data_IF_214430580153
#
_entry.id   IF_214430580153
#
_cell.length_a   1.000
_cell.length_b   1.000
_cell.length_c   1.000
_cell.angle_alpha   90.00
_cell.angle_beta   90.00
_cell.angle_gamma   90.00
#
_symmetry.space_group_name_H-M   'P 1'
#
loop_
_entity.id
_entity.type
_entity.pdbx_description
1 polymer ?
#
# COMPACT_ATOMS: atom_id res chain seq x y z
N UNK A 1 -17.50 19.00 -19.96
CA UNK A 1 -18.26 17.30 -20.83
C UNK A 1 -19.58 17.07 -20.35
N UNK A 2 -20.13 16.80 -20.94
CA UNK A 2 -21.62 16.35 -20.59
C UNK A 2 -21.58 15.35 -19.72
N UNK A 3 -22.59 15.87 -18.71
CA UNK A 3 -22.59 14.16 -17.73
C UNK A 3 -23.62 13.31 -18.54
N UNK A 4 -22.96 11.81 -18.97
CA UNK A 4 -23.88 10.90 -19.78
C UNK A 4 -23.64 9.64 -18.50
N UNK A 5 -25.09 9.20 -18.65
CA UNK A 5 -25.09 7.80 -17.64
C UNK A 5 -25.56 6.67 -18.24
N UNK A 6 -25.03 5.30 -17.65
CA UNK A 6 -25.01 4.18 -18.15
C UNK A 6 -25.49 3.20 -16.98
N UNK A 7 -26.41 2.03 -17.15
CA UNK A 7 -27.02 1.11 -16.13
C UNK A 7 -25.73 0.52 -15.79
N UNK A 8 -25.84 0.29 -13.98
CA UNK A 8 -24.92 -0.44 -13.54
C UNK A 8 -24.84 -1.67 -13.73
N UNK A 9 -24.03 -2.61 -14.19
CA UNK A 9 -23.66 -4.01 -14.67
C UNK A 9 -24.17 -4.66 -13.58
N UNK A 10 -24.96 -5.43 -13.86
CA UNK A 10 -25.75 -6.65 -13.08
C UNK A 10 -27.03 -5.66 -12.33
N UNK A 11 -27.35 -4.57 -12.45
CA UNK A 11 -28.31 -3.71 -11.92
C UNK A 11 -28.71 -3.12 -12.89
N UNK A 12 -28.98 -3.03 -14.19
CA UNK A 12 -29.78 -3.14 -15.30
C UNK A 12 -31.14 -2.37 -14.87
N UNK A 13 -31.75 -1.53 -15.02
CA UNK A 13 -32.82 -0.80 -14.92
C UNK A 13 -33.42 -0.28 -13.52
N UNK A 14 -32.17 -0.53 -12.40
CA UNK A 14 -32.25 -0.52 -11.09
C UNK A 14 -31.73 0.77 -10.38
N UNK A 15 -30.33 0.97 -11.40
CA UNK A 15 -29.47 2.09 -11.09
C UNK A 15 -28.26 2.07 -12.19
N UNK A 16 -28.35 3.35 -12.48
CA UNK A 16 -27.61 3.88 -13.15
C UNK A 16 -26.08 5.37 -12.57
N UNK A 17 -25.20 4.67 -13.37
CA UNK A 17 -23.83 5.48 -12.87
C UNK A 17 -23.69 6.53 -13.61
N UNK A 18 -22.88 7.43 -13.29
CA UNK A 18 -22.23 9.04 -14.49
C UNK A 18 -21.12 8.88 -14.19
N UNK A 19 -20.95 9.09 -15.97
CA UNK A 19 -18.89 9.40 -16.11
C UNK A 19 -18.80 10.22 -14.95
N UNK A 20 -19.40 10.87 -13.96
CA UNK A 20 -18.96 12.12 -13.31
C UNK A 20 -18.75 11.29 -11.62
N UNK A 21 -18.97 10.00 -11.68
CA UNK A 21 -18.93 9.26 -10.46
C UNK A 21 -20.75 8.83 -9.50
N UNK A 22 -21.49 9.75 -9.97
CA UNK A 22 -22.49 9.87 -9.00
C UNK A 22 -23.29 8.86 -9.90
N UNK A 23 -24.50 7.91 -9.04
CA UNK A 23 -25.33 6.97 -8.75
C UNK A 23 -26.40 7.20 -8.63
N UNK A 24 -27.26 6.93 -9.68
CA UNK A 24 -28.88 6.75 -9.36
C UNK A 24 -29.21 6.13 -9.07
N UNK A 25 -31.17 5.67 -8.08
CA UNK A 25 -31.36 4.93 -8.10
C UNK A 25 -33.07 5.40 -8.94
N UNK A 26 -33.05 4.35 -9.86
CA UNK A 26 -34.46 4.50 -11.06
C UNK A 26 -35.59 4.48 -10.36
N UNK A 27 -36.04 3.39 -9.30
CA UNK A 27 -36.87 3.44 -9.07
C UNK A 27 -37.13 4.05 -7.51
N UNK A 28 -36.49 4.86 -7.16
CA UNK A 28 -36.48 6.06 -5.70
C UNK A 28 -36.06 6.98 -6.74
N UNK A 29 -36.21 7.83 -8.20
CA UNK A 29 -35.81 8.34 -8.32
C UNK A 29 -34.94 9.79 -7.65
N UNK A 30 -33.49 8.84 -7.28
CA UNK A 30 -33.08 10.06 -6.27
C UNK A 30 -31.46 9.70 -6.45
N UNK A 31 -30.22 10.73 -6.28
CA UNK A 31 -28.96 9.88 -6.33
C UNK A 31 -29.19 9.53 -5.45
N UNK A 32 -27.73 8.06 -5.00
CA UNK A 32 -27.99 7.84 -4.00
C UNK A 32 -26.99 8.51 -3.16
N UNK A 33 -26.67 8.68 -1.81
CA UNK A 33 -26.05 9.26 -1.10
C UNK A 33 -24.46 8.56 -0.84
N UNK A 34 -23.52 8.35 -1.29
CA UNK A 34 -22.21 8.21 -1.14
C UNK A 34 -21.76 8.16 -0.07
N UNK A 35 -21.16 7.29 1.05
CA UNK A 35 -20.49 7.08 2.00
C UNK A 35 -18.95 7.37 2.25
N UNK A 36 -18.08 7.57 2.57
CA UNK A 36 -16.77 7.15 2.71
C UNK A 36 -16.59 5.98 3.46
N UNK A 37 -16.00 4.89 3.26
CA UNK A 37 -15.61 3.67 3.33
C UNK A 37 -14.48 3.59 3.89
N UNK A 38 -13.43 2.47 4.79
CA UNK A 38 -12.90 2.36 5.61
C UNK A 38 -11.50 2.79 4.76
N UNK A 39 -11.12 2.81 3.74
CA UNK A 39 -10.35 2.88 2.82
C UNK A 39 -10.31 4.79 1.84
N UNK A 40 -11.17 5.67 2.43
CA UNK A 40 -11.37 6.87 2.06
C UNK A 40 -12.33 6.75 0.53
N UNK A 41 -12.53 5.64 -0.04
CA UNK A 41 -12.85 5.51 -1.29
C UNK A 41 -14.74 6.17 -0.87
N UNK A 42 -15.27 6.61 -1.83
CA UNK A 42 -16.19 6.80 -1.87
C UNK A 42 -17.61 5.36 -2.51
N UNK A 43 -18.55 4.73 -1.35
CA UNK A 43 -19.13 3.88 -1.87
C UNK A 43 -21.00 4.18 -1.30
N UNK A 44 -21.55 3.31 -2.48
CA UNK A 44 -22.88 3.14 -2.66
C UNK A 44 -23.42 2.01 -2.06
N UNK A 45 -24.47 2.19 -1.82
CA UNK A 45 -24.96 0.50 -1.29
C UNK A 45 -26.23 -0.17 -2.35
N UNK A 46 -26.27 -0.89 -3.12
CA UNK A 46 -26.96 -1.22 -4.10
C UNK A 46 -28.00 -2.41 -3.62
N UNK A 47 -29.33 -2.44 -3.95
CA UNK A 47 -29.97 -3.51 -3.64
C UNK A 47 -30.93 -4.09 -4.33
N UNK A 48 -30.26 -5.68 -4.66
CA UNK A 48 -31.16 -6.27 -5.65
C UNK A 48 -31.78 -7.57 -5.31
N UNK A 49 -33.25 -8.42 -5.49
CA UNK A 49 -33.70 -8.96 -4.76
C UNK A 49 -33.75 -9.16 -2.89
N UNK A 50 -33.71 -8.15 -2.06
CA UNK A 50 -33.58 -8.01 -1.15
C UNK A 50 -32.40 -8.08 -0.65
N UNK A 51 -30.86 -8.29 -1.30
CA UNK A 51 -29.84 -8.24 -0.83
C UNK A 51 -29.71 -6.99 -1.03
N UNK A 52 -28.57 -6.74 -0.15
CA UNK A 52 -27.77 -4.94 -0.14
C UNK A 52 -26.32 -5.45 -0.29
N UNK A 53 -26.09 -4.66 -1.42
CA UNK A 53 -24.16 -5.36 -1.49
C UNK A 53 -23.57 -3.96 -1.73
N UNK A 54 -22.19 -3.68 -1.45
CA UNK A 54 -21.72 -2.24 -1.37
C UNK A 54 -20.50 -2.16 -2.42
N UNK A 55 -20.92 -1.06 -2.88
CA UNK A 55 -19.75 -1.21 -4.47
C UNK A 55 -19.12 0.07 -3.92
N UNK A 56 -17.76 0.43 -4.44
CA UNK A 56 -16.73 1.50 -4.34
C UNK A 56 -17.25 1.78 -5.93
N UNK A 57 -17.92 3.45 -5.42
CA UNK A 57 -18.30 4.42 -7.10
C UNK A 57 -17.08 4.21 -8.25
N UNK A 58 -16.27 4.61 -8.30
CA UNK A 58 -14.58 4.77 -8.93
C UNK A 58 -14.62 3.53 -9.76
N UNK A 59 -15.30 1.92 -8.79
CA UNK A 59 -14.99 1.02 -9.59
C UNK A 59 -16.53 0.81 -11.16
N UNK A 60 -17.60 1.39 -10.23
CA UNK A 60 -18.81 1.22 -10.97
C UNK A 60 -18.34 2.03 -12.46
N UNK A 61 -18.00 3.44 -12.10
CA UNK A 61 -17.42 4.33 -13.32
C UNK A 61 -16.77 3.60 -13.98
N UNK A 62 -15.54 2.97 -14.01
CA UNK A 62 -14.34 2.56 -14.59
C UNK A 62 -15.27 1.16 -15.47
N UNK A 63 -15.90 0.06 -14.58
CA UNK A 63 -16.63 -0.59 -15.54
C UNK A 63 -17.47 -0.18 -16.45
N UNK A 64 -18.04 1.13 -15.96
CA UNK A 64 -18.99 1.92 -17.33
C UNK A 64 -17.92 2.10 -18.34
N UNK A 65 -17.39 2.95 -18.04
CA UNK A 65 -17.03 4.53 -18.78
C UNK A 65 -15.84 4.35 -19.63
N UNK A 66 -14.39 2.95 -18.92
CA UNK A 66 -13.27 3.11 -19.01
C UNK A 66 -13.28 1.67 -19.62
N UNK A 67 -12.58 1.79 -20.90
CA UNK A 67 -12.14 0.57 -21.71
C UNK A 67 -10.94 -0.17 -20.98
N UNK A 68 -11.01 -1.56 -21.10
CA UNK A 68 -9.98 -2.89 -19.84
C UNK A 68 -9.71 -3.93 -21.07
N UNK A 69 -8.61 -3.64 -21.89
CA UNK A 69 -8.75 -4.78 -23.21
C UNK A 69 -7.82 -5.68 -22.56
N UNK A 70 -7.08 -5.18 -21.45
CA UNK A 70 -6.05 -6.30 -20.58
C UNK A 70 -6.84 -6.85 -19.55
N UNK A 71 -8.01 -6.74 -19.76
CA UNK A 71 -8.74 -6.94 -18.29
C UNK A 71 -7.90 -7.12 -16.76
N UNK A 72 -7.50 -5.77 -16.78
CA UNK A 72 -6.75 -5.87 -15.44
C UNK A 72 -7.48 -5.61 -14.60
N UNK A 73 -7.09 -6.14 -13.11
CA UNK A 73 -8.35 -6.16 -11.88
C UNK A 73 -8.41 -4.82 -11.14
N UNK A 74 -7.15 -3.79 -10.67
CA UNK A 74 -7.36 -2.64 -10.40
C UNK A 74 -7.65 -1.64 -10.68
N UNK A 75 -8.29 -0.25 -10.33
CA UNK A 75 -8.98 0.87 -10.97
C UNK A 75 -7.75 1.76 -9.72
N UNK A 76 -6.84 2.38 -10.69
CA UNK A 76 -6.42 3.75 -9.76
C UNK A 76 -6.69 5.03 -10.13
N UNK A 77 -6.76 6.08 -9.47
CA UNK A 77 -7.09 7.27 -9.35
C UNK A 77 -5.57 8.10 -10.15
N UNK A 78 -5.68 8.88 -11.13
CA UNK A 78 -4.26 9.43 -12.06
C UNK A 78 -3.70 9.82 -11.14
N UNK A 79 -4.89 11.13 -10.71
CA UNK A 79 -4.22 12.47 -9.65
C UNK A 79 -4.09 11.81 -8.13
N UNK A 80 -4.29 10.76 -7.76
CA UNK A 80 -3.94 9.75 -6.79
C UNK A 80 -5.03 10.92 -5.35
N UNK A 81 -5.99 11.48 -6.33
CA UNK A 81 -7.66 11.70 -5.54
C UNK A 81 -8.95 10.71 -5.26
N UNK A 82 -8.61 9.91 -3.79
CA UNK A 82 -9.91 8.67 -4.56
C UNK A 82 -10.67 9.15 -4.05
N UNK A 83 -11.17 10.31 -4.32
CA UNK A 83 -12.51 11.06 -4.25
C UNK A 83 -12.90 11.70 -5.26
N UNK A 84 -11.79 11.71 -6.56
CA UNK A 84 -12.31 12.47 -7.76
C UNK A 84 -12.45 11.42 -8.67
N UNK A 85 -14.06 10.76 -8.83
CA UNK A 85 -14.46 9.37 -9.73
C UNK A 85 -14.72 10.23 -10.66
N UNK A 86 -14.42 11.34 -11.71
CA UNK A 86 -14.64 10.90 -12.73
C UNK A 86 -14.02 10.48 -13.71
N UNK A 87 -15.03 9.92 -15.05
CA UNK A 87 -13.69 8.35 -15.59
C UNK A 87 -12.91 8.84 -16.43
N UNK A 88 -12.23 10.32 -16.55
CA UNK A 88 -10.97 10.48 -17.26
C UNK A 88 -9.86 10.34 -16.16
N UNK A 89 -10.36 10.55 -14.76
CA UNK A 89 -9.53 10.36 -13.61
C UNK A 89 -9.01 9.04 -13.51
N UNK A 90 -9.81 7.96 -14.17
CA UNK A 90 -9.34 6.17 -13.97
C UNK A 90 -8.83 5.62 -14.39
N UNK A 91 -8.61 5.29 -14.39
CA UNK A 91 -7.76 3.86 -15.73
C UNK A 91 -7.40 2.21 -14.73
N UNK A 92 -7.60 1.82 -15.72
CA UNK A 92 -7.04 -0.12 -15.43
C UNK A 92 -6.01 -0.18 -15.24
N UNK A 93 -5.73 -0.81 -14.09
CA UNK A 93 -3.89 -0.99 -13.76
C UNK A 93 -3.75 -2.90 -13.23
N UNK A 94 -2.65 -3.20 -13.22
CA UNK A 94 -2.23 -4.28 -12.70
C UNK A 94 -1.76 -4.19 -10.57
N UNK A 95 -2.10 -4.69 -10.38
CA UNK A 95 -1.77 -4.31 -8.66
C UNK A 95 0.10 -4.17 -9.06
N UNK A 96 0.98 -4.58 -9.58
CA UNK A 96 2.24 -3.98 -9.23
C UNK A 96 2.18 -2.29 -10.25
N UNK A 97 1.64 -2.40 -10.84
CA UNK A 97 1.56 -0.77 -11.45
C UNK A 97 0.89 0.17 -10.10
N UNK A 98 -0.69 0.15 -9.94
CA UNK A 98 -1.00 0.77 -8.80
C UNK A 98 -0.05 0.72 -7.19
N UNK A 99 0.56 -0.30 -6.98
CA UNK A 99 1.69 0.21 -6.00
C UNK A 99 2.79 0.85 -6.33
N UNK A 100 3.29 0.82 -7.45
CA UNK A 100 4.30 1.86 -8.04
C UNK A 100 3.92 3.11 -8.61
N UNK A 101 2.10 3.16 -8.27
CA UNK A 101 1.89 4.64 -9.33
C UNK A 101 2.02 5.78 -8.03
N UNK A 102 2.33 7.04 -8.76
CA UNK A 102 2.72 8.04 -8.20
C UNK A 102 3.70 8.57 -6.74
N UNK A 103 3.14 8.99 -5.82
CA UNK A 103 3.62 9.17 -4.56
C UNK A 103 4.43 7.56 -3.89
N UNK A 104 3.43 6.92 -4.09
CA UNK A 104 3.29 5.63 -3.53
C UNK A 104 4.46 5.10 -2.43
N UNK A 105 5.57 4.63 -3.26
CA UNK A 105 6.56 4.61 -3.13
C UNK A 105 7.35 5.42 -2.11
N UNK A 106 6.94 6.68 -2.46
CA UNK A 106 7.89 8.15 -1.11
C UNK A 106 7.57 7.70 -0.12
N UNK A 107 6.47 7.71 0.00
CA UNK A 107 5.44 7.63 1.04
C UNK A 107 5.33 6.35 1.66
N UNK A 108 5.88 5.45 1.46
CA UNK A 108 6.24 4.40 1.92
C UNK A 108 7.56 3.82 2.53
N UNK A 109 8.44 4.32 2.36
CA UNK A 109 10.06 4.77 2.35
C UNK A 109 9.89 6.05 3.28
N UNK A 110 9.13 7.06 3.59
CA UNK A 110 8.96 7.83 4.66
C UNK A 110 8.21 7.03 5.70
N UNK A 111 6.59 6.73 5.70
CA UNK A 111 6.90 5.94 6.79
C UNK A 111 7.47 4.54 7.51
N UNK A 112 8.21 4.37 6.45
CA UNK A 112 9.38 3.23 6.69
C UNK A 112 10.57 3.64 7.74
N UNK A 113 10.82 5.12 7.10
CA UNK A 113 11.72 5.37 8.12
C UNK A 113 11.49 6.30 9.25
N UNK A 114 10.42 6.43 9.62
CA UNK A 114 9.51 6.70 11.23
C UNK A 114 8.85 5.82 12.24
N UNK A 115 8.97 4.48 11.16
CA UNK A 115 8.61 3.33 11.86
C UNK A 115 9.24 3.00 13.18
N UNK A 116 8.44 2.85 14.66
CA UNK A 116 9.46 2.63 15.85
C UNK A 116 10.05 1.04 15.34
N UNK A 117 9.50 0.33 15.14
CA UNK A 117 9.94 -1.27 14.44
C UNK A 117 11.05 -1.49 13.32
N UNK A 118 11.11 -0.01 12.48
CA UNK A 118 12.55 0.37 12.26
C UNK A 118 13.96 0.45 13.03
N UNK A 119 13.26 1.64 13.88
CA UNK A 119 14.14 2.03 14.69
C UNK A 119 14.81 0.77 16.03
N UNK A 120 13.83 -0.30 16.09
CA UNK A 120 14.51 -1.39 16.30
C UNK A 120 15.12 -2.58 15.53
N UNK A 121 14.99 -2.71 14.81
CA UNK A 121 15.98 -3.05 13.71
C UNK A 121 17.37 -2.47 13.51
N UNK A 122 17.80 -1.59 13.80
CA UNK A 122 18.89 -0.73 13.69
C UNK A 122 19.29 -0.61 15.46
N UNK A 123 19.82 -1.59 15.74
CA UNK A 123 20.66 -1.86 17.03
C UNK A 123 22.11 -1.55 15.98
N UNK A 124 22.66 -0.54 16.91
CA UNK A 124 24.47 -0.48 16.33
C UNK A 124 25.23 -2.14 17.31
N UNK A 125 26.05 -2.29 16.58
CA UNK A 125 26.96 -3.52 17.28
C UNK A 125 28.34 -3.19 17.27
N UNK A 126 29.20 -3.35 17.94
CA UNK A 126 30.77 -2.98 18.37
C UNK A 126 30.94 -4.63 18.10
N UNK A 127 32.28 -4.07 17.23
CA UNK A 127 33.28 -5.69 17.59
C UNK A 127 34.11 -5.17 17.93
N UNK A 128 35.24 -6.40 19.27
CA UNK A 128 36.12 -6.09 19.53
C UNK A 128 37.27 -7.04 19.13
N UNK A 129 38.19 -6.66 18.78
CA UNK A 129 39.23 -8.10 18.05
C UNK A 129 39.90 -8.55 19.53
N UNK A 130 39.78 -10.08 19.42
CA UNK A 130 40.54 -10.88 20.77
C UNK A 130 41.50 -10.91 20.16
N UNK A 131 42.55 -10.48 19.42
CA UNK A 131 44.20 -10.44 19.69
C UNK A 131 44.60 -8.61 19.69
N UNK A 132 43.88 -7.81 19.43
CA UNK A 132 44.92 -6.39 19.34
C UNK A 132 44.12 -5.55 20.16
N UNK A 133 42.45 -5.79 20.54
CA UNK A 133 41.84 -5.25 21.37
C UNK A 133 41.26 -4.03 20.35
N UNK A 134 41.26 -3.84 18.71
CA UNK A 134 40.94 -2.91 18.07
C UNK A 134 39.39 -3.06 18.06
N UNK A 135 38.52 -1.97 18.13
CA UNK A 135 36.71 -1.30 18.21
C UNK A 135 36.72 -1.07 16.88
N UNK A 136 35.66 -2.12 15.92
CA UNK A 136 34.97 -1.46 15.06
C UNK A 136 33.67 -1.11 15.68
N UNK A 137 32.75 -0.39 14.99
CA UNK A 137 31.42 -0.49 15.15
C UNK A 137 30.94 -0.13 13.57
N UNK A 138 29.55 -0.52 14.15
CA UNK A 138 28.51 -0.55 12.68
C UNK A 138 26.72 -0.16 13.37
N UNK A 139 26.27 0.61 12.45
CA UNK A 139 24.79 1.01 12.79
C UNK A 139 23.93 0.01 12.63
N UNK A 140 24.02 -1.32 12.24
CA UNK A 140 23.25 -2.26 12.30
C UNK A 140 24.01 -3.69 12.00
N UNK A 141 23.48 -4.77 12.63
CA UNK A 141 24.35 -5.60 11.60
C UNK A 141 23.60 -6.15 10.25
N UNK A 142 23.33 -5.65 9.77
CA UNK A 142 23.23 -5.43 8.47
C UNK A 142 24.49 -4.89 7.64
N UNK A 143 24.72 -3.70 7.81
CA UNK A 143 25.81 -2.48 7.72
C UNK A 143 26.67 -3.77 7.87
N UNK A 144 27.16 -4.32 8.55
CA UNK A 144 28.41 -5.19 9.56
C UNK A 144 28.49 -6.09 8.71
N UNK A 145 27.15 -6.38 7.95
CA UNK A 145 27.36 -7.65 6.71
C UNK A 145 27.55 -7.03 5.60
N UNK A 146 27.37 -5.83 5.21
CA UNK A 146 27.90 -5.25 3.87
C UNK A 146 29.29 -5.24 3.96
N UNK A 147 30.04 -5.29 4.68
CA UNK A 147 31.20 -4.91 5.16
C UNK A 147 32.02 -6.16 5.33
N UNK A 148 31.42 -7.40 5.01
CA UNK A 148 32.02 -8.82 4.54
C UNK A 148 31.89 -9.96 6.13
N UNK A 149 30.91 -9.50 7.11
CA UNK A 149 30.82 -9.92 7.97
C UNK A 149 29.97 -10.75 8.23
N UNK A 150 29.57 -12.09 8.71
CA UNK A 150 28.32 -13.04 8.79
C UNK A 150 27.44 -12.44 9.89
N UNK A 151 25.96 -12.04 9.31
CA UNK A 151 25.23 -11.13 10.21
C UNK A 151 24.44 -12.02 11.27
N UNK A 152 24.17 -13.53 10.91
CA UNK A 152 23.69 -14.31 11.84
C UNK A 152 24.82 -14.90 12.96
N UNK A 153 26.33 -15.14 12.80
CA UNK A 153 27.09 -14.82 13.54
C UNK A 153 27.51 -13.95 14.68
N UNK A 154 27.45 -12.69 13.64
CA UNK A 154 27.23 -10.90 14.87
C UNK A 154 26.68 -11.55 15.92
N UNK A 155 24.54 -11.91 15.21
CA UNK A 155 23.58 -12.28 16.19
C UNK A 155 23.76 -13.17 17.25
N UNK A 156 24.73 -14.19 16.81
CA UNK A 156 24.94 -15.51 18.04
C UNK A 156 26.03 -14.67 18.93
N UNK A 157 26.97 -14.21 18.62
CA UNK A 157 27.72 -13.40 19.51
C UNK A 157 27.53 -13.06 20.06
N UNK A 158 26.68 -11.46 19.96
CA UNK A 158 25.72 -10.73 21.06
C UNK A 158 24.88 -11.04 21.92
N UNK A 159 24.60 -12.05 21.45
CA UNK A 159 23.49 -12.57 22.37
C UNK A 159 24.08 -13.87 23.45
N UNK A 160 25.39 -13.73 23.33
CA UNK A 160 26.34 -14.76 24.04
C UNK A 160 25.88 -16.54 23.44
N UNK A 161 25.53 -16.72 22.48
CA UNK A 161 25.24 -18.06 21.97
C UNK A 161 26.49 -18.26 20.99
N UNK A 162 27.95 -17.59 20.53
CA UNK A 162 28.69 -17.99 19.96
C UNK A 162 29.77 -17.05 20.92
N UNK A 163 31.23 -17.69 21.12
CA UNK A 163 32.40 -16.47 21.58
C UNK A 163 32.71 -15.47 20.74
N UNK A 164 33.24 -15.80 19.40
CA UNK A 164 33.70 -15.34 18.53
C UNK A 164 33.33 -15.11 16.65
N UNK A 165 33.81 -14.17 16.03
CA UNK A 165 33.64 -14.56 14.80
C UNK A 165 34.46 -13.60 14.09
N UNK A 166 34.95 -13.96 13.24
CA UNK A 166 36.17 -13.34 12.22
C UNK A 166 37.13 -12.59 13.29
N UNK A 167 37.57 -12.92 14.35
CA UNK A 167 38.48 -12.77 15.68
C UNK A 167 37.76 -11.61 16.65
N UNK A 168 36.34 -11.42 16.45
CA UNK A 168 35.99 -10.26 17.14
C UNK A 168 35.00 -10.61 18.15
N UNK A 169 34.61 -10.10 19.20
CA UNK A 169 33.97 -10.48 19.73
C UNK A 169 32.60 -9.22 19.53
N UNK A 170 31.48 -9.73 19.25
CA UNK A 170 30.60 -8.61 19.11
C UNK A 170 29.26 -8.50 20.54
N UNK A 171 29.13 -7.32 20.89
CA UNK A 171 28.19 -6.64 21.22
C UNK A 171 26.92 -5.49 20.65
N UNK A 172 25.80 -5.91 21.15
CA UNK A 172 25.10 -4.31 21.01
C UNK A 172 25.40 -3.51 21.96
N UNK A 173 25.66 -2.09 21.07
CA UNK A 173 26.07 -0.99 21.99
C UNK A 173 24.41 -0.29 22.37
N UNK A 174 24.79 -0.75 23.65
CA UNK A 174 23.98 0.27 24.74
C UNK A 174 23.45 1.72 24.56
N UNK A 175 22.05 2.39 24.39
CA UNK A 175 22.20 3.71 24.53
C UNK A 175 22.53 4.03 25.58
#
# INVERSE_FOLDING_TARGET
>A
MTEVWKDVKGYEGLYKVSNHGKVWSVRKQILLKEAKGGREYYRVVLTKNKEKKYFDVHRLVAISFVDNPFKKNCVNHIDENKINNHYSNLEWVTHKENVNHGTAIERKKETMKHSLKFKKLYKPVIGVNVYNGEIIEFPSINEAGRNGYHQSNIWLCANGKQSVHKEHKWFYKHS
#
